data_IF_642306797125
#
_entry.id   IF_642306797125
#
_cell.length_a   1.000
_cell.length_b   1.000
_cell.length_c   1.000
_cell.angle_alpha   90.00
_cell.angle_beta   90.00
_cell.angle_gamma   90.00
#
_symmetry.space_group_name_H-M   'P 1'
#
loop_
_entity.id
_entity.type
_entity.pdbx_description
1 polymer ?
#
# COMPACT_ATOMS: atom_id res chain seq x y z
N UNK A 1 2.97 8.41 6.65
CA UNK A 1 1.44 8.52 7.41
C UNK A 1 1.68 6.86 8.19
N UNK A 2 1.68 5.84 7.65
CA UNK A 2 1.63 4.14 8.36
C UNK A 2 1.92 4.44 9.31
N UNK A 3 3.01 4.69 10.24
CA UNK A 3 3.32 4.40 11.45
C UNK A 3 3.13 5.22 12.32
N UNK A 4 2.12 6.38 11.82
CA UNK A 4 1.71 7.26 12.40
C UNK A 4 -0.07 7.02 12.80
N UNK A 5 -0.44 6.40 11.81
CA UNK A 5 -1.57 5.49 11.72
C UNK A 5 -1.75 4.41 12.95
N UNK A 6 -1.12 3.91 12.65
CA UNK A 6 -0.48 2.67 13.87
C UNK A 6 -0.35 3.42 15.11
N UNK A 7 0.13 4.15 15.38
CA UNK A 7 0.44 4.53 16.67
C UNK A 7 -0.42 5.22 16.98
N UNK A 8 -1.58 5.92 16.47
CA UNK A 8 -2.71 6.85 16.74
C UNK A 8 -3.87 5.45 17.72
N UNK A 9 -3.29 4.41 16.27
CA UNK A 9 -4.45 3.32 16.70
C UNK A 9 -4.49 2.56 18.27
N UNK A 10 -3.14 2.29 18.17
CA UNK A 10 -2.35 1.76 19.75
C UNK A 10 -2.31 2.88 20.61
N UNK A 11 -2.44 4.12 20.35
CA UNK A 11 -2.46 4.96 21.47
C UNK A 11 -4.29 4.99 21.75
N UNK A 12 -5.13 4.94 20.89
CA UNK A 12 -6.89 4.91 21.44
C UNK A 12 -6.83 3.29 21.87
N UNK A 13 -6.21 2.39 21.93
CA UNK A 13 -6.57 0.90 22.57
C UNK A 13 -5.94 1.17 23.70
N UNK A 14 -4.64 1.91 24.10
CA UNK A 14 -3.84 1.80 25.24
C UNK A 14 -3.93 3.33 25.47
N UNK A 15 -4.47 4.31 26.03
CA UNK A 15 -4.58 5.86 26.31
C UNK A 15 -3.34 5.93 27.06
N UNK A 16 -3.31 5.03 28.21
CA UNK A 16 -2.16 5.40 29.59
C UNK A 16 -0.69 5.27 28.89
N UNK A 17 -0.70 4.99 27.39
CA UNK A 17 0.68 5.48 26.74
C UNK A 17 0.80 6.93 25.91
N UNK A 18 -0.52 7.86 25.82
CA UNK A 18 -0.77 8.57 25.75
C UNK A 18 0.39 10.36 26.24
N UNK A 19 2.02 9.65 26.51
CA UNK A 19 2.37 10.87 27.05
C UNK A 19 2.68 11.88 26.37
N UNK A 20 2.92 13.01 26.85
CA UNK A 20 3.56 13.42 25.76
C UNK A 20 4.68 13.49 24.87
N UNK A 21 5.70 13.06 25.24
CA UNK A 21 7.11 12.67 24.45
C UNK A 21 6.45 11.26 23.74
N UNK A 22 5.47 10.80 23.87
CA UNK A 22 5.06 9.83 22.21
C UNK A 22 4.52 10.61 21.54
N UNK A 23 3.39 11.40 21.57
CA UNK A 23 2.27 12.40 21.40
C UNK A 23 3.32 13.03 20.33
N UNK A 24 4.35 13.94 20.63
CA UNK A 24 5.48 14.86 20.18
C UNK A 24 6.50 13.95 19.25
N UNK A 25 6.67 12.70 19.56
CA UNK A 25 7.02 11.44 18.58
C UNK A 25 6.51 11.59 17.22
N UNK A 26 5.00 11.23 17.52
CA UNK A 26 3.69 10.98 16.34
C UNK A 26 3.94 12.17 15.45
N UNK A 27 3.89 13.22 16.34
CA UNK A 27 3.80 14.94 15.85
C UNK A 27 5.05 15.41 14.70
N UNK A 28 6.19 14.62 15.36
CA UNK A 28 7.47 14.67 15.04
C UNK A 28 7.50 13.47 13.22
N UNK A 29 7.19 12.57 13.55
CA UNK A 29 6.88 11.68 12.42
C UNK A 29 5.80 12.07 11.06
N UNK A 30 5.16 12.65 11.36
CA UNK A 30 4.00 14.02 10.24
C UNK A 30 4.85 14.35 9.85
N UNK A 31 5.34 15.40 10.82
CA UNK A 31 5.69 16.70 10.23
C UNK A 31 7.28 16.61 8.70
N UNK A 32 7.56 14.89 9.10
CA UNK A 32 8.55 15.03 8.20
C UNK A 32 7.95 14.36 6.79
N UNK A 33 6.76 14.75 6.70
CA UNK A 33 6.18 14.36 5.15
C UNK A 33 5.38 15.29 4.76
N UNK A 34 5.67 16.83 4.97
CA UNK A 34 5.28 18.17 4.74
C UNK A 34 6.02 18.31 3.40
N UNK A 35 6.98 17.97 3.27
CA UNK A 35 7.63 18.31 1.92
C UNK A 35 8.26 16.76 1.23
N UNK A 36 7.23 15.77 1.15
CA UNK A 36 7.58 14.47 0.94
C UNK A 36 7.02 14.64 -0.81
N UNK A 37 8.10 13.73 -1.48
CA UNK A 37 7.69 14.14 -3.09
C UNK A 37 6.81 12.32 -3.20
N UNK A 38 6.34 12.28 -4.20
CA UNK A 38 5.82 10.86 -5.06
C UNK A 38 6.11 9.52 -4.86
N UNK A 39 7.89 9.85 -5.05
CA UNK A 39 9.12 9.16 -5.27
C UNK A 39 9.72 8.62 -6.85
N UNK A 40 9.78 7.50 -6.96
CA UNK A 40 10.49 7.38 -8.22
C UNK A 40 9.79 5.93 -9.11
N UNK A 41 9.89 6.39 -10.27
CA UNK A 41 9.26 4.68 -10.78
C UNK A 41 10.45 4.51 -12.27
N UNK A 42 10.98 2.80 -12.49
CA UNK A 42 11.49 2.93 -13.19
C UNK A 42 10.71 2.10 -14.22
N UNK A 43 11.43 3.17 -15.28
CA UNK A 43 10.64 2.43 -16.97
C UNK A 43 11.61 2.11 -17.85
N UNK A 44 12.36 1.30 -17.51
CA UNK A 44 13.52 0.50 -18.43
C UNK A 44 14.13 0.78 -18.79
N UNK A 45 15.44 0.42 -19.53
CA UNK A 45 17.12 1.15 -19.37
C UNK A 45 17.00 1.89 -20.22
N UNK A 46 16.05 2.38 -21.38
CA UNK A 46 16.03 3.57 -22.36
C UNK A 46 15.86 4.98 -21.64
N UNK A 47 14.18 4.68 -20.55
CA UNK A 47 14.39 5.71 -20.03
C UNK A 47 14.57 6.17 -18.32
N UNK A 48 15.09 4.86 -17.65
CA UNK A 48 15.72 5.30 -16.15
C UNK A 48 14.51 5.22 -15.49
N UNK A 49 15.01 6.11 -14.05
CA UNK A 49 14.11 6.25 -13.21
C UNK A 49 13.80 7.65 -13.42
N UNK A 50 12.28 7.80 -13.43
CA UNK A 50 11.69 8.75 -13.51
C UNK A 50 10.95 9.10 -12.34
N UNK A 51 10.93 11.08 -11.61
CA UNK A 51 10.66 10.90 -10.40
C UNK A 51 8.87 11.50 -10.77
N UNK A 52 8.18 11.17 -9.51
CA UNK A 52 6.70 11.14 -9.56
C UNK A 52 6.07 12.30 -10.32
N UNK A 53 6.35 13.40 -9.74
CA UNK A 53 5.78 14.35 -10.75
C UNK A 53 6.26 15.30 -12.19
N UNK A 54 7.35 14.28 -12.50
CA UNK A 54 7.29 14.29 -14.08
C UNK A 54 6.48 13.61 -15.12
N UNK A 55 5.83 12.48 -14.62
CA UNK A 55 4.84 11.36 -14.96
C UNK A 55 3.98 12.32 -15.42
N UNK A 56 3.40 12.70 -16.82
CA UNK A 56 2.16 12.90 -17.24
C UNK A 56 0.99 11.71 -17.16
N UNK A 57 0.25 11.59 -16.32
CA UNK A 57 -0.78 10.48 -15.84
C UNK A 57 -1.91 11.03 -17.29
N UNK A 58 -2.28 10.38 -17.39
CA UNK A 58 -3.19 10.47 -19.02
C UNK A 58 -4.06 11.59 -18.32
N UNK A 59 -5.47 12.51 -19.00
CA UNK A 59 -6.35 13.37 -18.57
C UNK A 59 -7.44 11.76 -18.30
N UNK A 60 -7.81 11.94 -16.96
CA UNK A 60 -9.49 11.59 -17.16
C UNK A 60 -10.67 12.59 -17.25
N UNK A 61 -11.30 12.25 -18.63
CA UNK A 61 -12.58 12.98 -18.71
C UNK A 61 -13.92 12.12 -18.22
N UNK A 62 -13.57 12.62 -17.35
CA UNK A 62 -14.94 12.66 -16.16
C UNK A 62 -14.56 12.36 -14.48
N UNK A 63 -13.76 11.48 -13.59
CA UNK A 63 -13.72 11.20 -12.53
C UNK A 63 -13.00 9.95 -12.07
N UNK A 64 -12.22 10.59 -10.54
CA UNK A 64 -11.75 9.47 -10.40
C UNK A 64 -12.48 7.76 -10.28
N UNK A 65 -10.69 7.05 -10.50
CA UNK A 65 -11.83 5.53 -10.10
C UNK A 65 -12.54 5.27 -8.93
N UNK A 66 -11.85 6.26 -7.82
CA UNK A 66 -13.15 6.37 -6.84
C UNK A 66 -12.83 7.78 -5.85
N UNK A 67 -13.33 7.92 -5.13
CA UNK A 67 -13.54 9.40 -4.13
C UNK A 67 -13.83 9.16 -2.66
N UNK A 68 -13.93 8.15 -2.21
CA UNK A 68 -14.49 7.62 -1.08
C UNK A 68 -13.26 6.48 -0.38
N UNK A 69 -13.48 6.19 0.63
CA UNK A 69 -13.02 5.09 1.33
C UNK A 69 -13.28 3.66 0.69
N UNK A 70 -14.46 3.53 0.92
CA UNK A 70 -15.08 2.06 -0.12
C UNK A 70 -14.52 1.68 -1.42
N UNK A 71 -14.43 3.29 -2.38
CA UNK A 71 -13.97 2.66 -3.95
C UNK A 71 -12.58 2.34 -3.77
N UNK A 72 -11.84 3.46 -2.62
CA UNK A 72 -10.72 3.07 -2.48
C UNK A 72 -10.06 1.84 -1.76
N UNK A 73 -10.63 0.86 -1.12
CA UNK A 73 -10.42 -0.44 -0.51
C UNK A 73 -10.95 -1.44 -1.76
N UNK A 74 -12.34 -0.63 -2.51
CA UNK A 74 -12.30 -1.98 -3.81
C UNK A 74 -11.18 -2.05 -4.41
N UNK A 75 -10.88 -1.08 -4.95
CA UNK A 75 -9.75 -0.67 -6.35
C UNK A 75 -8.60 -1.30 -5.36
N UNK A 76 -7.70 -1.40 -4.32
CA UNK A 76 -6.85 -1.88 -3.98
C UNK A 76 -7.08 -3.45 -3.50
N UNK A 77 -8.25 -4.05 -3.61
CA UNK A 77 -8.35 -5.41 -3.70
C UNK A 77 -8.22 -5.87 -5.38
N UNK A 78 -8.94 -5.19 -5.99
CA UNK A 78 -9.09 -5.28 -7.41
C UNK A 78 -7.36 -5.62 -7.94
N UNK A 79 -6.73 -4.73 -7.59
CA UNK A 79 -5.40 -4.26 -7.93
C UNK A 79 -4.48 -5.63 -7.45
N UNK A 80 -4.98 -6.11 -6.22
CA UNK A 80 -4.45 -7.16 -5.54
C UNK A 80 -4.77 -8.66 -6.10
N UNK A 81 -5.96 -8.07 -6.23
CA UNK A 81 -6.30 -9.39 -7.79
C UNK A 81 -5.71 -9.86 -9.02
N UNK A 82 -5.91 -8.53 -9.41
CA UNK A 82 -5.06 -8.32 -11.16
C UNK A 82 -3.56 -8.58 -11.11
N UNK A 83 -2.76 -9.07 -9.25
CA UNK A 83 -1.25 -9.09 -9.72
C UNK A 83 -0.97 -9.88 -10.70
N UNK A 84 -0.08 -9.61 -11.25
CA UNK A 84 1.20 -10.25 -12.24
C UNK A 84 2.73 -9.89 -12.22
N UNK A 85 3.62 -11.02 -11.73
CA UNK A 85 4.66 -10.45 -11.39
C UNK A 85 5.38 -10.21 -12.60
N UNK A 86 5.39 -10.05 -13.61
CA UNK A 86 6.00 -9.55 -14.88
C UNK A 86 5.50 -8.07 -14.40
N UNK A 87 4.62 -7.08 -14.24
CA UNK A 87 4.56 -5.42 -14.09
C UNK A 87 5.07 -4.80 -12.63
N UNK A 88 4.54 -3.75 -12.99
CA UNK A 88 5.28 -2.68 -12.35
C UNK A 88 5.85 -3.44 -10.84
N UNK A 89 7.14 -3.44 -11.70
CA UNK A 89 8.51 -4.56 -10.99
C UNK A 89 9.27 -3.39 -10.40
N UNK A 90 9.02 -2.09 -10.63
CA UNK A 90 10.30 -1.35 -9.98
C UNK A 90 10.01 0.24 -9.79
N UNK A 91 9.97 0.39 -8.92
CA UNK A 91 9.05 1.85 -7.90
C UNK A 91 7.93 2.67 -7.20
N UNK A 92 7.81 3.65 -6.72
CA UNK A 92 6.10 3.68 -6.46
C UNK A 92 6.16 3.31 -5.13
N UNK A 93 6.79 2.49 -4.50
CA UNK A 93 6.62 1.68 -3.78
C UNK A 93 6.06 0.32 -3.52
N UNK A 94 5.41 0.29 -4.50
CA UNK A 94 4.86 -0.98 -4.73
C UNK A 94 3.23 -1.70 -4.73
N UNK A 95 2.93 -2.80 -4.78
CA UNK A 95 1.05 -2.52 -3.96
C UNK A 95 1.27 -2.77 -2.30
N UNK A 96 2.18 -3.15 -1.73
CA UNK A 96 2.51 -2.80 -0.24
C UNK A 96 2.84 -1.46 0.02
N UNK A 97 3.40 -0.66 -0.58
CA UNK A 97 2.82 0.63 0.19
C UNK A 97 1.60 1.40 -0.51
N UNK A 98 0.73 0.69 -1.29
CA UNK A 98 -0.88 0.96 -1.81
C UNK A 98 -1.60 0.91 -0.82
N UNK A 99 -1.38 -1.00 -0.57
CA UNK A 99 -2.35 -1.28 0.60
C UNK A 99 -2.10 -0.82 2.06
N UNK A 100 -0.93 -0.37 2.66
CA UNK A 100 -0.84 0.25 3.53
C UNK A 100 -1.30 1.50 4.06
N UNK A 101 -1.48 1.98 2.79
CA UNK A 101 -1.65 3.83 2.93
C UNK A 101 -3.00 3.49 2.81
N UNK A 102 -3.73 2.71 2.14
CA UNK A 102 -5.45 2.47 1.95
C UNK A 102 -5.53 2.32 3.26
N UNK A 103 -4.84 1.40 4.36
CA UNK A 103 -5.56 0.74 5.28
C UNK A 103 -5.05 2.13 6.47
N UNK A 104 -4.32 2.55 6.15
CA UNK A 104 -3.64 3.80 6.80
C UNK A 104 -4.93 5.18 6.77
N UNK A 105 -5.59 5.56 5.55
CA UNK A 105 -6.35 6.05 5.99
C UNK A 105 -7.89 5.60 5.89
N UNK A 106 -8.26 4.46 6.39
CA UNK A 106 -9.66 4.15 6.92
C UNK A 106 -9.42 4.02 8.29
N UNK A 107 -7.98 4.00 8.74
CA UNK A 107 -8.13 3.70 10.33
C UNK A 107 -8.00 4.96 10.60
N UNK A 108 -7.59 6.75 9.97
CA UNK A 108 -8.08 8.09 9.74
C UNK A 108 -9.28 7.95 9.84
N UNK A 109 -10.28 7.38 9.44
CA UNK A 109 -11.71 7.80 9.20
C UNK A 109 -12.24 7.35 10.34
N UNK A 110 -11.93 5.91 10.66
CA UNK A 110 -12.67 5.19 12.05
C UNK A 110 -12.32 5.83 13.18
N UNK A 111 -10.63 6.46 13.60
CA UNK A 111 -10.40 7.39 14.40
C UNK A 111 -11.23 9.06 14.27
N UNK A 112 -11.81 9.12 13.64
CA UNK A 112 -12.70 10.50 13.65
C UNK A 112 -12.07 11.59 13.08
N UNK A 113 -10.82 11.18 12.08
CA UNK A 113 -10.26 12.39 11.50
C UNK A 113 -11.00 12.11 9.57
N UNK A 114 -12.05 12.13 9.26
CA UNK A 114 -12.90 12.04 7.97
C UNK A 114 -12.36 13.48 6.76
N UNK A 115 -12.14 14.28 7.38
CA UNK A 115 -11.54 15.46 6.85
C UNK A 115 -10.32 15.33 6.10
N UNK A 116 -9.46 14.86 7.11
CA UNK A 116 -7.95 14.11 6.64
C UNK A 116 -8.07 13.13 5.73
N UNK A 117 -9.01 11.96 6.13
CA UNK A 117 -9.24 11.01 5.65
C UNK A 117 -9.38 11.27 3.96
N UNK A 118 -10.89 11.72 3.53
CA UNK A 118 -10.93 12.49 2.38
C UNK A 118 -10.23 12.88 1.41
N UNK A 119 -9.04 14.09 2.11
CA UNK A 119 -7.92 14.67 1.30
C UNK A 119 -6.97 13.17 0.91
N UNK A 120 -7.18 12.62 1.64
CA UNK A 120 -5.62 11.42 1.98
C UNK A 120 -6.60 10.46 0.56
N UNK A 121 -7.57 9.53 1.01
CA UNK A 121 -8.24 9.57 -0.42
C UNK A 121 -7.77 9.63 -1.70
N UNK A 122 -8.11 10.79 -2.23
CA UNK A 122 -7.41 11.81 -3.48
C UNK A 122 -5.67 11.56 -3.64
N UNK A 123 -4.96 11.77 -2.64
CA UNK A 123 -3.36 11.73 -2.59
C UNK A 123 -3.31 10.35 -3.26
N UNK A 124 -3.86 9.02 -2.31
CA UNK A 124 -4.07 7.17 -2.60
C UNK A 124 -4.07 7.26 -3.88
N UNK A 125 -5.38 7.83 -4.74
CA UNK A 125 -5.81 7.77 -5.81
C UNK A 125 -4.83 8.43 -6.98
N UNK A 126 -4.18 9.32 -6.22
CA UNK A 126 -2.74 10.16 -7.34
C UNK A 126 -1.58 8.66 -7.52
N UNK A 127 -1.58 7.95 -6.23
CA UNK A 127 -0.38 7.06 -5.84
C UNK A 127 -0.32 5.55 -6.68
N UNK A 128 -2.14 5.43 -6.75
CA UNK A 128 -2.09 4.10 -7.25
C UNK A 128 -1.93 4.51 -8.55
N UNK A 129 -2.49 5.60 -9.60
CA UNK A 129 -2.25 5.99 -10.86
C UNK A 129 -0.66 6.03 -11.25
N UNK A 130 0.15 6.85 -10.55
CA UNK A 130 1.63 6.65 -10.85
C UNK A 130 1.87 5.16 -10.95
N UNK A 131 1.92 4.26 -9.98
CA UNK A 131 2.29 2.80 -9.51
C UNK A 131 1.89 2.27 -11.39
N UNK A 132 0.49 2.03 -11.53
CA UNK A 132 -0.31 1.52 -12.35
C UNK A 132 0.54 1.93 -14.03
N UNK A 133 1.43 3.43 -13.98
CA UNK A 133 1.91 3.54 -15.28
C UNK A 133 3.13 2.84 -15.43
N UNK A 134 3.47 2.21 -14.20
CA UNK A 134 5.06 1.08 -14.80
C UNK A 134 4.85 0.30 -15.39
N UNK A 135 5.73 0.36 -16.69
CA UNK A 135 5.69 -0.85 -17.76
C UNK A 135 6.45 -2.27 -17.22
N UNK A 136 6.11 -3.12 -17.78
CA UNK A 136 6.58 -4.45 -17.91
C UNK A 136 7.91 -4.50 -18.08
N UNK A 137 8.31 -4.65 -17.59
CA UNK A 137 10.42 -4.62 -17.19
C UNK A 137 10.51 -6.30 -17.03
N UNK A 138 9.89 -7.44 -16.95
CA UNK A 138 10.82 -8.80 -16.58
C UNK A 138 11.58 -9.37 -17.38
N UNK A 139 11.43 -8.57 -18.92
CA UNK A 139 12.83 -8.96 -19.91
C UNK A 139 14.51 -8.39 -19.12
N UNK A 140 14.22 -7.47 -18.69
CA UNK A 140 15.49 -6.40 -17.84
C UNK A 140 15.86 -6.93 -16.48
N UNK A 141 14.85 -7.43 -15.54
CA UNK A 141 14.61 -7.49 -14.11
C UNK A 141 14.15 -9.12 -13.93
N UNK A 142 13.08 -10.03 -14.78
CA UNK A 142 12.95 -11.55 -14.36
C UNK A 142 12.05 -10.97 -13.77
N UNK A 143 10.76 -12.17 -13.54
CA UNK A 143 9.78 -11.95 -12.91
C UNK A 143 9.54 -12.06 -11.47
N UNK A 144 8.75 -10.90 -10.61
CA UNK A 144 8.71 -11.54 -8.87
C UNK A 144 8.74 -12.89 -9.18
N UNK A 145 9.68 -13.01 -7.63
CA UNK A 145 9.85 -14.63 -7.17
C UNK A 145 8.07 -14.49 -6.43
N UNK A 146 7.99 -15.24 -6.59
CA UNK A 146 6.39 -15.64 -5.97
C UNK A 146 6.78 -17.17 -5.54
N UNK A 147 5.82 -16.98 -3.31
CA UNK A 147 5.93 -17.71 -2.81
C UNK A 147 5.28 -19.07 -2.92
N UNK A 148 5.27 -20.45 -2.88
CA UNK A 148 4.44 -21.22 -3.24
C UNK A 148 3.50 -21.51 -1.52
N UNK A 149 3.99 -20.88 -0.99
CA UNK A 149 2.84 -20.32 0.46
C UNK A 149 2.21 -19.26 0.66
N UNK A 150 0.73 -19.27 1.42
CA UNK A 150 0.20 -17.93 1.36
C UNK A 150 0.96 -17.23 2.68
N UNK A 151 1.12 -15.91 3.09
CA UNK A 151 1.81 -15.51 3.96
C UNK A 151 0.89 -15.88 5.19
N UNK A 152 -0.12 -16.02 5.40
CA UNK A 152 -0.98 -16.52 6.57
C UNK A 152 -0.83 -17.58 7.09
N UNK A 153 0.16 -18.92 6.58
CA UNK A 153 0.57 -19.97 6.78
C UNK A 153 1.91 -19.87 7.31
N UNK A 154 1.84 -21.01 8.19
CA UNK A 154 3.01 -21.59 9.20
C UNK A 154 4.31 -21.81 8.19
N UNK A 155 3.99 -22.39 6.88
CA UNK A 155 5.26 -23.00 5.91
C UNK A 155 5.67 -21.65 5.42
N UNK A 156 5.15 -20.68 5.00
CA UNK A 156 5.52 -19.33 4.30
C UNK A 156 6.74 -19.04 5.21
N UNK A 157 6.78 -18.66 6.49
CA UNK A 157 7.28 -17.97 7.37
C UNK A 157 8.82 -19.14 7.88
N UNK A 158 8.90 -20.37 7.78
CA UNK A 158 9.04 -21.47 8.13
C UNK A 158 10.40 -22.27 7.13
N UNK A 159 9.45 -21.66 5.67
CA UNK A 159 9.91 -22.75 4.74
C UNK A 159 11.29 -22.20 4.03
N UNK A 160 12.16 -21.36 4.45
CA UNK A 160 13.68 -20.45 3.94
C UNK A 160 13.44 -19.62 2.95
N UNK A 161 12.34 -19.67 2.04
CA UNK A 161 12.07 -19.62 1.04
C UNK A 161 11.61 -17.98 0.72
N UNK A 162 11.48 -17.30 1.41
CA UNK A 162 10.24 -16.14 1.84
C UNK A 162 11.41 -15.21 0.78
N UNK A 163 10.73 -14.49 -0.50
CA UNK A 163 11.49 -13.64 -1.12
C UNK A 163 12.16 -12.49 -0.88
N UNK A 164 13.00 -12.24 -0.68
CA UNK A 164 14.24 -11.28 -0.22
C UNK A 164 13.40 -9.78 -0.67
N UNK A 165 12.76 -9.47 -1.58
CA UNK A 165 12.69 -8.47 -2.50
C UNK A 165 11.75 -7.78 -1.41
N UNK A 166 11.67 -6.25 -1.34
CA UNK A 166 11.59 -5.18 -1.32
C UNK A 166 10.75 -4.78 0.45
N UNK A 167 9.90 -5.74 0.21
CA UNK A 167 9.06 -5.72 1.64
C UNK A 167 10.16 -6.50 2.72
N UNK A 168 11.02 -5.35 3.52
CA UNK A 168 11.50 -5.31 4.57
C UNK A 168 10.79 -5.88 5.86
N UNK A 169 10.76 -6.60 6.96
CA UNK A 169 10.12 -7.49 8.15
C UNK A 169 8.79 -6.50 8.15
N UNK A 170 9.57 -4.91 8.42
CA UNK A 170 8.28 -3.99 8.60
C UNK A 170 6.84 -4.02 7.98
N UNK A 171 7.58 -4.06 6.33
CA UNK A 171 6.24 -3.91 5.46
C UNK A 171 5.63 -5.21 5.02
N UNK A 172 6.18 -6.50 5.61
CA UNK A 172 5.63 -7.67 5.56
C UNK A 172 4.26 -7.41 6.51
N UNK A 173 4.95 -6.94 7.68
CA UNK A 173 3.64 -7.05 9.33
C UNK A 173 2.75 -6.47 9.02
N UNK A 174 3.18 -4.84 7.91
CA UNK A 174 1.57 -3.90 8.20
C UNK A 174 1.16 -4.80 6.56
N UNK A 175 1.50 -5.00 5.65
CA UNK A 175 0.80 -5.20 4.83
C UNK A 175 -0.25 -6.13 4.72
N UNK A 176 0.34 -7.07 5.62
CA UNK A 176 -0.98 -8.09 5.71
C UNK A 176 -1.85 -8.19 7.14
N UNK A 177 -1.77 -6.82 7.99
CA UNK A 177 -2.26 -6.46 9.08
C UNK A 177 -3.11 -5.42 8.00
N UNK A 178 -2.96 -4.36 6.94
CA UNK A 178 -3.45 -3.25 6.80
C UNK A 178 -4.41 -4.03 5.13
N UNK A 179 -3.84 -4.99 4.93
CA UNK A 179 -4.70 -5.90 4.12
C UNK A 179 -5.78 -6.76 4.79
N UNK A 180 -5.88 -6.94 5.57
CA UNK A 180 -6.61 -8.10 6.61
C UNK A 180 -7.89 -7.14 6.59
N UNK A 181 -7.08 -5.84 7.39
CA UNK A 181 -8.63 -5.21 7.45
C UNK A 181 -9.46 -4.17 6.87
N UNK A 182 -8.43 -3.84 5.41
CA UNK A 182 -8.97 -3.47 4.47
C UNK A 182 -10.74 -5.09 3.47
N UNK A 183 -9.99 -5.62 4.00
CA UNK A 183 -10.93 -7.23 2.77
C UNK A 183 -11.98 -7.28 4.29
N UNK A 184 -11.58 -7.52 5.49
CA UNK A 184 -12.57 -7.74 6.13
C UNK A 184 -13.75 -6.53 6.42
N UNK A 185 -13.63 -5.30 5.30
CA UNK A 185 -14.08 -4.20 5.32
C UNK A 185 -15.34 -3.94 3.84
N UNK A 186 -15.25 -5.59 3.35
CA UNK A 186 -16.00 -5.59 2.42
C UNK A 186 -16.79 -6.69 2.49
N UNK A 187 -18.42 -6.50 2.46
CA UNK A 187 -18.54 -7.88 2.30
C UNK A 187 -18.99 -8.84 0.93
N UNK A 188 -17.95 -9.08 0.53
CA UNK A 188 -17.82 -9.91 -0.78
C UNK A 188 -16.52 -11.14 -0.50
N UNK A 189 -16.67 -12.45 -0.12
CA UNK A 189 -16.18 -13.66 0.75
C UNK A 189 -15.49 -14.13 -0.66
N UNK A 190 -16.22 -14.03 -1.94
CA UNK A 190 -15.04 -14.37 -2.96
C UNK A 190 -14.04 -13.77 -3.32
N UNK A 191 -14.05 -12.20 -3.40
CA UNK A 191 -12.96 -11.46 -3.27
C UNK A 191 -12.61 -11.51 -2.27
N UNK A 192 -12.57 -11.16 -1.06
CA UNK A 192 -11.71 -11.53 -0.17
C UNK A 192 -10.48 -12.72 -0.45
N UNK A 193 -11.17 -14.21 -0.68
CA UNK A 193 -10.37 -15.19 -0.67
C UNK A 193 -9.58 -15.00 -1.96
N UNK A 194 -10.12 -14.56 -3.23
CA UNK A 194 -9.37 -14.82 -4.19
C UNK A 194 -8.43 -13.52 -4.24
N UNK A 195 -8.11 -12.48 -3.02
CA UNK A 195 -7.47 -11.42 -2.85
C UNK A 195 -6.04 -12.27 -2.05
N UNK A 196 -6.67 -13.11 -1.29
CA UNK A 196 -5.79 -13.06 -0.13
C UNK A 196 -4.85 -14.00 -0.76
N UNK A 197 -4.98 -15.38 -1.84
CA UNK A 197 -4.37 -15.96 -2.40
C UNK A 197 -3.36 -15.69 -3.22
N UNK A 198 -3.92 -14.58 -3.47
CA UNK A 198 -2.59 -13.05 -4.45
C UNK A 198 -1.68 -12.42 -3.88
N UNK A 199 -2.17 -12.34 -2.44
CA UNK A 199 -0.79 -11.80 -1.44
C UNK A 199 0.65 -12.38 -1.72
N UNK A 200 0.51 -13.98 -1.85
CA UNK A 200 1.65 -14.37 -2.31
C UNK A 200 2.64 -14.05 -3.20
N UNK A 201 1.98 -12.87 -4.18
CA UNK A 201 2.78 -12.60 -5.14
C UNK A 201 3.77 -11.10 -4.71
N UNK A 202 3.17 -10.90 -3.93
CA UNK A 202 3.68 -9.15 -3.06
C UNK A 202 4.99 -9.42 -2.36
N UNK A 203 4.63 -10.52 -1.31
CA UNK A 203 5.27 -10.56 0.24
C UNK A 203 6.43 -12.00 0.51
#
# INVERSE_FOLDING_TARGET
MIFASLAIRALKDHPEYATPAVVDGIRKLLALFDNEHPGSGYYGKAKGRVQGHKILLPDDVGKPQYDDIEGMVLAVLDETIGQDPKIHRSGYGGLVHIINHAAAITDLADFGYPDLASRAVQSHYQHLRLWQTLPNVADEMGPLKVSKFAPHSPAYWTSGDVPYDRALLTHRVKTMFGFGELAAAVEDDTRENTAYDKLRYML
#
